data_IF_053463504533
#
_entry.id   IF_053463504533
#
_cell.length_a   1.000
_cell.length_b   1.000
_cell.length_c   1.000
_cell.angle_alpha   90.00
_cell.angle_beta   90.00
_cell.angle_gamma   90.00
#
_symmetry.space_group_name_H-M   'P 1'
#
loop_
_entity.id
_entity.type
_entity.pdbx_description
1 polymer ?
#
# COMPACT_ATOMS: atom_id res chain seq x y z
N UNK A 1 13.92 13.96 5.73
CA UNK A 1 13.42 13.79 6.21
C UNK A 1 12.07 13.66 5.38
N UNK A 2 11.96 12.74 5.50
CA UNK A 2 10.30 12.33 4.91
C UNK A 2 9.17 12.59 5.61
N UNK A 3 8.56 13.64 5.48
CA UNK A 3 7.50 14.20 5.83
C UNK A 3 6.26 13.33 5.82
N UNK A 4 6.18 12.37 5.32
CA UNK A 4 4.93 11.79 5.11
C UNK A 4 5.22 10.62 6.45
N UNK A 5 6.11 9.80 6.49
CA UNK A 5 5.80 9.10 7.99
C UNK A 5 4.86 9.31 9.08
N UNK A 6 4.10 8.65 9.03
CA UNK A 6 3.00 9.08 10.64
C UNK A 6 2.81 7.30 11.45
N UNK A 7 2.48 7.48 12.45
CA UNK A 7 1.84 6.59 13.19
C UNK A 7 0.21 6.42 13.04
N UNK A 8 -0.34 5.26 12.75
CA UNK A 8 -1.82 5.16 12.77
C UNK A 8 -2.37 4.59 13.29
N UNK A 9 -3.57 4.92 14.06
CA UNK A 9 -4.10 3.69 14.89
C UNK A 9 -5.71 3.59 14.89
N UNK A 10 -6.17 2.00 14.33
CA UNK A 10 -7.22 1.65 13.86
C UNK A 10 -8.18 1.86 15.25
N UNK A 11 -9.60 1.49 14.73
CA UNK A 11 -10.91 1.73 15.99
C UNK A 11 -10.63 0.31 17.23
N UNK A 12 -10.02 -0.53 16.47
CA UNK A 12 -9.63 -1.90 17.25
C UNK A 12 -8.62 -1.14 18.43
N UNK A 13 -7.53 0.11 18.07
CA UNK A 13 -6.37 -0.08 19.41
C UNK A 13 -5.50 -0.32 18.52
N UNK A 14 -5.65 -1.08 17.87
CA UNK A 14 -4.26 -1.58 16.65
C UNK A 14 -3.19 -0.58 16.11
N UNK A 15 -2.17 -0.22 16.74
CA UNK A 15 -1.20 0.92 16.38
C UNK A 15 -0.21 0.41 15.73
N UNK A 16 0.20 1.27 14.07
CA UNK A 16 1.24 0.65 13.49
C UNK A 16 1.79 1.93 12.84
N UNK A 17 2.94 1.60 11.94
CA UNK A 17 3.98 3.13 11.36
C UNK A 17 3.31 2.78 9.88
N UNK A 18 2.84 3.84 9.02
CA UNK A 18 3.30 4.36 8.34
C UNK A 18 4.13 5.21 6.96
N UNK A 19 4.37 4.42 6.16
CA UNK A 19 5.93 5.51 4.97
C UNK A 19 5.46 5.33 3.74
N UNK A 20 6.13 6.21 2.84
CA UNK A 20 6.42 5.92 1.61
C UNK A 20 7.50 5.02 1.48
N UNK A 21 7.02 3.93 0.15
CA UNK A 21 8.14 3.58 -0.15
C UNK A 21 9.39 3.58 -0.89
N UNK A 22 10.76 3.52 -0.82
CA UNK A 22 11.48 3.75 -1.44
C UNK A 22 12.25 2.40 -2.39
N UNK A 23 13.33 2.53 -2.73
CA UNK A 23 14.28 1.35 -3.54
C UNK A 23 15.03 0.46 -2.09
N UNK A 24 15.32 1.19 -1.60
CA UNK A 24 15.76 -0.12 -0.53
C UNK A 24 14.81 -0.89 -0.07
N UNK A 25 13.76 -0.70 -0.41
CA UNK A 25 12.56 -1.76 0.37
C UNK A 25 11.92 -3.11 -0.68
N UNK A 26 12.84 -3.15 -1.73
CA UNK A 26 12.18 -4.54 -2.52
C UNK A 26 12.55 -5.46 -1.75
N UNK A 27 13.15 -6.19 -1.31
CA UNK A 27 13.46 -7.17 -0.35
C UNK A 27 12.42 -7.97 0.60
N UNK A 28 11.95 -6.23 1.13
CA UNK A 28 11.03 -6.10 2.47
C UNK A 28 10.00 -6.24 1.64
N UNK A 29 9.30 -5.61 0.69
CA UNK A 29 8.07 -5.73 -0.20
C UNK A 29 7.96 -7.49 -0.80
N UNK A 30 9.29 -7.62 -1.29
CA UNK A 30 9.00 -9.21 -1.34
C UNK A 30 8.82 -10.26 -0.50
N UNK A 31 9.75 -10.11 0.82
CA UNK A 31 9.68 -10.70 1.72
C UNK A 31 7.57 -11.05 2.06
N UNK A 32 7.22 -9.50 2.30
CA UNK A 32 5.81 -9.44 2.14
C UNK A 32 4.97 -10.17 1.85
N UNK A 33 4.75 -10.02 0.59
CA UNK A 33 3.90 -10.79 -0.63
C UNK A 33 3.94 -12.16 -0.46
N UNK A 34 4.99 -12.95 0.20
CA UNK A 34 5.09 -14.26 0.62
C UNK A 34 3.91 -15.13 2.01
N UNK A 35 3.51 -13.40 2.27
CA UNK A 35 2.93 -13.83 3.56
C UNK A 35 1.20 -12.90 3.23
N UNK A 36 0.98 -12.75 2.00
CA UNK A 36 -0.55 -12.05 1.53
C UNK A 36 -0.96 -13.56 0.99
N UNK A 37 -2.31 -13.69 1.23
CA UNK A 37 -2.95 -14.67 0.64
C UNK A 37 -2.93 -14.93 -0.52
N UNK A 38 -3.51 -15.73 -0.93
CA UNK A 38 -3.50 -15.84 -2.74
C UNK A 38 -4.84 -15.10 -3.31
N UNK A 39 -5.78 -15.50 -2.62
CA UNK A 39 -6.95 -14.50 -3.10
C UNK A 39 -6.85 -13.13 -2.97
N UNK A 40 -6.17 -12.52 -2.13
CA UNK A 40 -6.02 -11.20 -2.04
C UNK A 40 -4.74 -10.77 -3.12
N UNK A 41 -3.72 -11.77 -3.45
CA UNK A 41 -2.37 -11.25 -4.56
C UNK A 41 -3.45 -10.97 -6.15
N UNK A 42 -4.48 -12.23 -6.02
CA UNK A 42 -5.26 -12.76 -7.10
C UNK A 42 -6.16 -10.96 -7.04
N UNK A 43 -6.04 -10.37 -6.80
CA UNK A 43 -7.18 -9.31 -6.47
C UNK A 43 -6.28 -8.34 -6.82
N UNK A 44 -5.33 -8.29 -5.90
CA UNK A 44 -4.12 -7.13 -6.16
C UNK A 44 -3.30 -6.97 -7.78
N UNK A 45 -3.74 -8.17 -8.26
CA UNK A 45 -2.53 -8.38 -8.97
C UNK A 45 -3.17 -8.67 -10.77
N UNK A 46 -4.78 -8.51 -10.32
CA UNK A 46 -5.49 -9.16 -11.31
C UNK A 46 -5.02 -10.42 -11.65
N UNK A 47 -4.20 -11.23 -11.46
CA UNK A 47 -3.60 -12.42 -12.18
C UNK A 47 -3.34 -13.44 -10.94
N UNK A 48 -3.06 -15.22 -11.64
CA UNK A 48 -3.45 -15.97 -10.66
C UNK A 48 -1.54 -15.72 -10.35
N UNK A 49 -0.96 -15.30 -9.68
CA UNK A 49 0.20 -14.41 -9.46
C UNK A 49 0.64 -15.61 -8.00
N UNK A 50 1.51 -16.32 -8.38
CA UNK A 50 1.82 -17.76 -6.83
C UNK A 50 3.25 -16.61 -6.24
N UNK A 51 3.87 -16.12 -6.98
CA UNK A 51 5.28 -15.07 -6.33
C UNK A 51 5.10 -14.04 -7.37
N UNK A 52 5.06 -12.92 -6.73
CA UNK A 52 5.84 -11.23 -7.69
C UNK A 52 6.76 -10.96 -7.51
N UNK A 53 7.01 -11.06 -9.03
CA UNK A 53 8.03 -11.08 -10.13
C UNK A 53 8.97 -9.49 -9.29
N UNK A 54 10.44 -9.51 -9.71
CA UNK A 54 10.77 -8.85 -9.65
C UNK A 54 10.51 -6.91 -10.16
N UNK A 55 10.27 -6.88 -11.38
CA UNK A 55 9.69 -6.25 -12.40
C UNK A 55 8.12 -5.37 -11.52
N UNK A 56 7.16 -6.26 -10.58
CA UNK A 56 6.50 -5.91 -10.02
C UNK A 56 6.47 -4.92 -9.12
N UNK A 57 7.80 -5.72 -8.12
CA UNK A 57 8.05 -4.89 -6.81
C UNK A 57 8.76 -3.64 -6.97
N UNK A 58 9.90 -3.70 -7.74
CA UNK A 58 10.24 -2.64 -8.27
C UNK A 58 9.29 -1.35 -8.91
N UNK A 59 8.08 -1.63 -9.57
CA UNK A 59 6.60 -0.99 -10.01
C UNK A 59 6.39 -0.60 -8.98
N UNK A 60 6.50 -0.98 -7.40
CA UNK A 60 6.10 -0.85 -6.16
C UNK A 60 6.95 0.50 -4.94
N UNK A 61 8.14 -0.15 -5.70
CA UNK A 61 9.25 0.58 -4.86
C UNK A 61 10.19 1.94 -5.25
N UNK A 62 9.98 1.96 -6.40
CA UNK A 62 10.58 2.91 -7.46
C UNK A 62 9.53 4.01 -7.61
N UNK A 63 8.67 3.93 -7.33
CA UNK A 63 7.52 5.04 -7.89
C UNK A 63 7.86 6.32 -8.10
N UNK A 64 7.28 7.39 -8.97
CA UNK A 64 8.19 8.04 -9.18
C UNK A 64 7.68 9.76 -8.19
N UNK A 65 6.93 9.36 -7.29
CA UNK A 65 6.14 9.74 -6.12
C UNK A 65 5.35 11.27 -7.10
N UNK A 66 5.06 11.49 -8.44
CA UNK A 66 4.48 12.70 -8.18
C UNK A 66 3.31 12.25 -8.70
N UNK A 67 2.96 11.20 -9.37
CA UNK A 67 1.41 10.06 -9.85
C UNK A 67 1.08 9.09 -9.07
N UNK A 68 2.19 8.60 -8.42
CA UNK A 68 1.60 7.05 -7.74
C UNK A 68 2.66 7.60 -7.00
N UNK A 69 1.87 6.75 -5.82
CA UNK A 69 2.63 6.77 -4.51
C UNK A 69 1.89 4.86 -3.65
N UNK A 70 3.31 4.74 -2.93
CA UNK A 70 3.13 3.58 -2.07
C UNK A 70 3.37 3.60 -0.74
N UNK A 71 2.69 3.43 -0.13
CA UNK A 71 2.24 3.77 1.56
C UNK A 71 2.84 1.87 2.23
N UNK A 72 3.96 1.96 2.76
CA UNK A 72 4.25 0.78 3.34
C UNK A 72 3.92 0.88 4.77
N UNK A 73 3.67 -0.12 5.54
CA UNK A 73 3.00 -0.51 6.70
C UNK A 73 3.74 -1.38 7.59
N UNK A 74 4.22 -0.99 8.69
CA UNK A 74 5.34 -1.83 9.40
C UNK A 74 4.26 -1.55 11.16
N UNK A 75 4.05 -2.98 11.67
CA UNK A 75 4.41 -2.84 13.07
C UNK A 75 4.93 -1.23 13.57
N UNK A 76 4.15 -1.53 15.13
CA UNK A 76 4.52 -0.37 15.52
C UNK A 76 6.14 0.06 16.87
N UNK A 77 6.80 -0.93 15.83
CA UNK A 77 8.69 -1.36 16.76
C UNK A 77 8.93 -1.09 15.38
N UNK A 78 8.62 -1.38 14.18
CA UNK A 78 9.18 -1.14 12.86
C UNK A 78 9.98 -2.50 12.25
N UNK A 79 9.58 -3.70 13.27
CA UNK A 79 10.05 -4.81 13.12
C UNK A 79 9.52 -5.58 11.59
N UNK A 80 8.07 -5.19 11.17
CA UNK A 80 7.36 -6.12 10.41
C UNK A 80 6.83 -5.42 9.08
N UNK A 81 7.04 -5.39 8.02
CA UNK A 81 5.89 -5.07 7.23
C UNK A 81 4.80 -5.67 7.00
N UNK A 82 3.71 -5.17 7.06
CA UNK A 82 2.54 -6.07 8.01
C UNK A 82 1.19 -5.45 6.25
N UNK A 83 1.05 -4.90 5.95
CA UNK A 83 0.49 -3.93 4.28
C UNK A 83 1.06 -2.86 3.80
N UNK A 84 0.55 -2.32 2.18
CA UNK A 84 1.00 -2.01 1.69
C UNK A 84 -0.22 -1.21 1.00
N UNK A 85 -0.60 0.08 0.54
CA UNK A 85 -1.16 0.74 -0.08
C UNK A 85 -0.63 1.75 -1.36
N UNK A 86 -1.02 1.22 -2.70
CA UNK A 86 -0.95 1.72 -3.43
C UNK A 86 -1.83 3.27 -4.38
N UNK A 87 -1.55 3.73 -4.65
CA UNK A 87 -2.23 4.98 -5.11
C UNK A 87 -1.04 5.13 -6.43
N UNK A 88 -2.61 4.42 -7.89
CA UNK A 88 -1.48 5.06 -9.02
C UNK A 88 -2.84 6.30 -10.23
N UNK A 89 -1.78 7.36 -10.48
CA UNK A 89 -3.15 8.04 -10.98
C UNK A 89 -2.71 8.63 -12.43
N UNK A 90 -4.07 9.44 -13.16
CA UNK A 90 -4.08 9.54 -14.68
C UNK A 90 -3.06 10.46 -14.99
N UNK A 91 -2.76 10.78 -15.98
CA UNK A 91 -1.95 12.00 -16.29
C UNK A 91 -2.71 13.68 -15.79
N UNK A 92 -4.21 13.59 -15.45
CA UNK A 92 -4.81 14.62 -15.75
C UNK A 92 -5.13 14.87 -13.92
N UNK A 93 -4.84 13.51 -12.87
CA UNK A 93 -5.27 13.53 -11.68
C UNK A 93 -6.66 13.95 -11.43
N UNK A 94 -7.54 12.97 -12.85
CA UNK A 94 -9.00 12.94 -12.78
C UNK A 94 -9.73 11.91 -12.03
N UNK A 95 -8.21 11.07 -12.32
CA UNK A 95 -8.42 9.36 -11.43
C UNK A 95 -7.40 8.71 -10.97
N UNK A 96 -7.89 8.44 -9.81
CA UNK A 96 -6.86 7.97 -9.29
C UNK A 96 -6.73 6.17 -8.68
N UNK A 97 -6.29 4.99 -9.17
CA UNK A 97 -6.77 3.69 -8.48
C UNK A 97 -5.92 3.64 -7.28
N UNK A 98 -7.07 3.11 -6.10
CA UNK A 98 -6.22 2.57 -5.36
C UNK A 98 -6.15 1.00 -5.16
N UNK A 99 -4.84 0.58 -4.55
CA UNK A 99 -4.84 -0.96 -4.47
C UNK A 99 -4.25 -1.35 -2.93
N UNK A 100 -4.73 -1.90 -2.10
CA UNK A 100 -4.52 -2.35 -1.13
C UNK A 100 -4.06 -3.81 -0.61
N UNK A 101 -3.06 -4.29 0.02
CA UNK A 101 -2.87 -5.27 0.80
C UNK A 101 -2.42 -5.86 2.09
N UNK A 102 -2.35 -6.38 2.50
CA UNK A 102 -2.55 -7.13 3.91
C UNK A 102 -1.86 -8.25 4.16
N UNK A 103 -1.07 -8.32 4.81
CA UNK A 103 -0.40 -9.66 5.42
C UNK A 103 -1.64 -10.71 5.76
N UNK A 104 -1.29 -11.94 6.11
CA UNK A 104 -2.72 -12.95 6.55
C UNK A 104 -3.09 -12.76 7.84
N UNK A 105 -1.59 -12.88 8.63
CA UNK A 105 -1.58 -13.04 10.24
C UNK A 105 -2.12 -11.54 10.75
N UNK A 106 -2.82 -10.11 9.89
CA UNK A 106 -2.74 -8.88 10.73
C UNK A 106 -3.61 -8.35 10.17
N UNK A 107 -4.80 -9.29 9.10
CA UNK A 107 -6.13 -9.01 9.02
C UNK A 107 -7.08 -9.32 10.25
N UNK A 108 -8.31 -8.49 9.73
CA UNK A 108 -9.43 -8.12 10.66
C UNK A 108 -9.00 -6.92 12.12
N UNK A 109 -8.01 -6.62 11.89
CA UNK A 109 -7.01 -5.27 12.94
C UNK A 109 -7.77 -3.88 12.52
N UNK A 110 -8.45 -3.66 11.43
CA UNK A 110 -9.17 -2.38 10.78
C UNK A 110 -8.12 -1.52 9.97
N UNK A 111 -6.92 -2.56 9.57
CA UNK A 111 -5.20 -1.76 9.42
C UNK A 111 -6.29 -1.22 7.68
N UNK A 112 -6.87 -1.66 6.50
CA UNK A 112 -7.24 -1.82 5.06
C UNK A 112 -8.19 0.03 5.65
N UNK A 113 -8.52 0.09 6.59
CA UNK A 113 -9.61 1.36 6.56
C UNK A 113 -8.64 2.09 6.85
N UNK A 114 -8.15 2.31 7.74
CA UNK A 114 -6.80 3.16 7.97
C UNK A 114 -5.63 3.60 6.84
N UNK A 115 -5.60 2.54 6.08
CA UNK A 115 -5.02 2.89 5.01
C UNK A 115 -5.18 3.38 3.68
N UNK A 116 -6.75 3.06 3.26
CA UNK A 116 -7.53 3.92 2.69
C UNK A 116 -7.75 5.53 2.85
N UNK A 117 -8.04 5.85 3.98
CA UNK A 117 -7.97 6.93 4.45
C UNK A 117 -7.00 8.02 4.24
N UNK A 118 -5.62 7.24 4.38
CA UNK A 118 -4.49 7.84 4.03
C UNK A 118 -4.22 8.11 3.07
N UNK A 119 -4.52 6.83 1.93
CA UNK A 119 -4.27 7.39 0.93
C UNK A 119 -5.20 8.33 0.27
N UNK A 120 -6.73 8.43 0.37
CA UNK A 120 -7.92 9.29 0.18
C UNK A 120 -6.90 10.74 0.76
N UNK A 121 -6.35 11.15 1.97
CA UNK A 121 -5.71 12.03 2.30
C UNK A 121 -4.65 12.60 1.10
N UNK A 122 -4.06 11.29 0.62
CA UNK A 122 -2.79 11.77 0.03
C UNK A 122 -4.15 12.47 -1.17
N UNK A 123 -4.21 11.73 -1.95
CA UNK A 123 -4.67 11.77 -3.06
C UNK A 123 -5.18 12.96 -3.43
N UNK A 124 -6.13 13.68 -2.39
CA UNK A 124 -6.95 15.18 -2.20
C UNK A 124 -5.65 16.07 -2.16
N UNK A 125 -4.68 16.19 -1.20
CA UNK A 125 -3.21 16.49 -1.40
C UNK A 125 -3.10 17.28 -2.89
N UNK A 126 -2.76 16.04 -4.09
CA UNK A 126 -2.22 16.38 -5.03
C UNK A 126 -3.28 16.87 -5.97
N UNK A 127 -4.59 16.81 -5.72
CA UNK A 127 -5.74 17.53 -6.55
C UNK A 127 -6.33 16.19 -7.19
N UNK A 128 -6.02 14.91 -6.85
CA UNK A 128 -6.88 13.93 -7.38
C UNK A 128 -8.74 13.76 -7.14
N UNK A 129 -9.37 14.00 -8.31
CA UNK A 129 -11.22 13.94 -7.81
C UNK A 129 -11.95 12.48 -8.02
N UNK A 130 -11.03 11.94 -8.33
CA UNK A 130 -12.06 10.67 -7.84
C UNK A 130 -10.85 9.92 -7.55
N UNK A 131 -11.48 8.49 -6.97
CA UNK A 131 -10.72 7.53 -6.44
C UNK A 131 -11.84 6.59 -7.06
N UNK A 132 -10.78 5.26 -7.04
CA UNK A 132 -11.93 4.04 -7.85
C UNK A 132 -10.65 3.19 -7.05
N UNK A 133 -11.19 1.62 -6.94
CA UNK A 133 -10.58 0.44 -6.64
C UNK A 133 -11.61 -0.58 -6.82
N UNK A 134 -10.44 -1.50 -7.40
CA UNK A 134 -11.00 -2.52 -8.52
C UNK A 134 -11.23 -3.65 -7.64
N UNK A 135 -12.56 -3.79 -7.45
CA UNK A 135 -12.15 -5.51 -6.86
C UNK A 135 -13.29 -6.17 -7.87
N UNK A 136 -12.85 -7.29 -8.01
CA UNK A 136 -13.03 -8.27 -9.41
C UNK A 136 -13.73 -9.69 -8.43
#
# INVERSE_FOLDING_TARGET
MDDRSTYLTTRTGFRFHVRPASPADDDTLADFFTHVTREDLRFRFLTAVKVVGANQIESLTHVDHSRAENFLAFTADGSMMIATAMLACDAALDRGEVAIAIRGDHKDKGIGWELLARVARYAEEIGVKTLESVES
#
